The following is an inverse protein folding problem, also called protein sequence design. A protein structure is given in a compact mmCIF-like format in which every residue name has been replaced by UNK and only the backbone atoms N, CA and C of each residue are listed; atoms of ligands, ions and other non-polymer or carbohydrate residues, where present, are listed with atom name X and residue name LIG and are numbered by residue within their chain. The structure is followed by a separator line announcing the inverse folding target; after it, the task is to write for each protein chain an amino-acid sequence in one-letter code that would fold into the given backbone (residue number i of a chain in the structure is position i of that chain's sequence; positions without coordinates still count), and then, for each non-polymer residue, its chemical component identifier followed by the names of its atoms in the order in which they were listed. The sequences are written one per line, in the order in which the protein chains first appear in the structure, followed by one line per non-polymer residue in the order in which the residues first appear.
data_IF_189876225687
#
_entry.id   IF_189876225687
#
_cell.length_a   1.000
_cell.length_b   1.000
_cell.length_c   1.000
_cell.angle_alpha   90.00
_cell.angle_beta   90.00
_cell.angle_gamma   90.00
#
_symmetry.space_group_name_H-M   'P 1'
#
loop_
_entity.id
_entity.type
_entity.pdbx_description
1 polymer ?
#
# COMPACT_ATOMS: atom_id res chain seq x y z
N UNK A 1 24.96 74.97 -57.48
CA UNK A 1 25.34 74.28 -57.00
C UNK A 1 24.29 73.21 -56.18
N UNK A 2 24.08 71.99 -55.78
CA UNK A 2 24.21 70.64 -55.47
C UNK A 2 23.76 70.42 -54.38
N UNK A 3 22.88 69.24 -53.79
CA UNK A 3 23.29 68.18 -55.18
C UNK A 3 22.46 67.07 -54.49
N UNK A 4 21.88 66.19 -55.33
CA UNK A 4 21.21 64.76 -54.62
C UNK A 4 22.14 64.12 -54.14
N UNK A 5 21.07 63.15 -53.15
CA UNK A 5 20.98 61.90 -53.17
C UNK A 5 20.53 61.09 -51.62
N UNK A 6 19.78 60.13 -52.11
CA UNK A 6 18.55 59.31 -51.02
C UNK A 6 19.37 57.78 -49.97
N UNK A 7 18.38 57.43 -49.43
CA UNK A 7 18.55 56.59 -48.91
C UNK A 7 18.94 55.83 -47.44
N UNK A 8 18.34 56.00 -46.57
CA UNK A 8 18.24 54.80 -45.86
C UNK A 8 16.63 54.39 -45.10
N UNK A 9 16.09 53.62 -45.41
CA UNK A 9 15.20 52.74 -44.76
C UNK A 9 16.13 51.81 -43.58
N UNK A 10 15.83 51.71 -42.66
CA UNK A 10 15.89 50.42 -41.86
C UNK A 10 14.94 50.71 -40.91
N UNK A 11 13.32 50.03 -41.04
CA UNK A 11 12.64 49.49 -40.60
C UNK A 11 13.03 48.51 -39.37
N UNK A 12 13.42 48.83 -38.28
CA UNK A 12 13.46 47.72 -36.94
C UNK A 12 12.54 46.37 -37.25
N UNK A 13 13.34 45.46 -37.86
CA UNK A 13 12.66 44.55 -37.74
C UNK A 13 12.41 43.99 -36.19
N UNK A 14 11.12 43.68 -35.93
CA UNK A 14 10.98 42.96 -34.50
C UNK A 14 11.89 41.81 -34.57
N UNK A 15 12.86 41.76 -33.30
CA UNK A 15 13.56 40.69 -33.15
C UNK A 15 12.62 39.67 -32.83
N UNK A 16 12.03 38.51 -33.64
CA UNK A 16 11.06 37.68 -33.05
C UNK A 16 11.76 36.27 -31.87
N UNK A 17 11.59 36.89 -31.09
CA UNK A 17 11.98 35.82 -30.23
C UNK A 17 11.76 34.24 -30.69
N UNK A 18 12.73 33.71 -30.94
CA UNK A 18 13.24 32.65 -31.28
C UNK A 18 12.26 31.82 -30.39
N UNK A 19 10.95 30.98 -30.76
CA UNK A 19 9.80 29.93 -29.72
C UNK A 19 10.97 28.71 -30.01
N UNK A 20 11.77 28.68 -28.88
CA UNK A 20 12.41 27.29 -28.67
C UNK A 20 11.08 26.16 -28.43
N UNK A 21 10.70 25.57 -29.33
CA UNK A 21 9.81 24.55 -29.35
C UNK A 21 9.08 24.21 -28.62
N UNK A 22 8.05 24.16 -28.08
CA UNK A 22 7.54 23.71 -26.70
C UNK A 22 7.06 22.17 -26.63
N UNK A 23 7.82 21.59 -27.50
CA UNK A 23 7.39 20.26 -27.79
C UNK A 23 8.38 19.49 -26.75
N UNK A 24 9.35 19.41 -26.57
CA UNK A 24 10.32 18.97 -25.64
C UNK A 24 9.61 18.79 -24.09
N UNK A 25 9.44 20.22 -23.92
CA UNK A 25 8.77 20.13 -22.53
C UNK A 25 7.32 19.28 -22.81
N UNK A 26 6.47 19.29 -23.76
CA UNK A 26 5.20 18.40 -23.87
C UNK A 26 5.52 16.61 -23.64
N UNK A 27 6.41 16.37 -24.77
CA UNK A 27 7.12 15.16 -24.61
C UNK A 27 7.45 14.87 -23.20
N UNK A 28 8.04 15.49 -22.33
CA UNK A 28 8.52 15.26 -20.80
C UNK A 28 7.49 15.58 -20.35
N UNK A 29 6.71 16.17 -20.40
CA UNK A 29 5.26 15.94 -19.43
C UNK A 29 4.09 14.91 -19.47
N UNK A 30 4.30 14.64 -20.68
CA UNK A 30 3.19 13.21 -21.03
C UNK A 30 4.43 12.33 -20.81
N UNK A 31 5.45 12.10 -20.51
CA UNK A 31 6.04 10.77 -20.31
C UNK A 31 6.25 10.82 -18.38
N UNK A 32 6.11 11.86 -18.15
CA UNK A 32 6.07 12.19 -16.70
C UNK A 32 4.46 11.61 -15.99
N UNK A 33 4.31 12.22 -16.81
CA UNK A 33 2.62 11.56 -16.62
C UNK A 33 2.16 9.88 -16.91
N UNK A 34 2.81 9.48 -17.84
CA UNK A 34 2.53 8.12 -18.24
C UNK A 34 3.47 7.31 -17.27
N UNK A 35 4.49 7.37 -17.22
CA UNK A 35 5.28 6.77 -15.87
C UNK A 35 4.40 6.49 -14.65
N UNK A 36 3.57 7.47 -14.16
CA UNK A 36 2.81 7.16 -13.42
C UNK A 36 1.41 6.17 -13.19
N UNK A 37 0.95 6.60 -14.57
CA UNK A 37 -0.28 5.56 -15.12
C UNK A 37 0.52 3.81 -14.86
N UNK A 38 1.69 3.63 -15.93
CA UNK A 38 2.37 2.59 -16.03
C UNK A 38 2.58 2.07 -14.71
N UNK A 39 2.56 2.95 -13.81
CA UNK A 39 3.00 1.81 -12.37
C UNK A 39 2.82 1.22 -11.94
N UNK A 40 3.04 -0.66 -11.84
CA UNK A 40 2.04 -1.37 -11.25
C UNK A 40 1.71 -1.47 -9.81
N UNK A 41 0.80 -2.03 -9.41
CA UNK A 41 0.04 -2.07 -7.55
C UNK A 41 0.75 -3.01 -7.20
N UNK A 42 1.34 -4.05 -7.86
CA UNK A 42 1.91 -5.22 -7.39
C UNK A 42 3.05 -5.61 -7.69
N UNK A 43 3.96 -7.08 -6.98
CA UNK A 43 5.22 -7.24 -7.72
C UNK A 43 5.16 -8.24 -8.89
N UNK A 44 4.11 -8.40 -8.91
CA UNK A 44 3.93 -9.89 -10.39
C UNK A 44 4.06 -8.88 -11.55
N UNK A 45 5.01 -7.70 -12.30
CA UNK A 45 5.27 -7.02 -12.98
C UNK A 45 6.20 -8.10 -13.98
N UNK A 46 4.99 -7.92 -14.66
CA UNK A 46 6.23 -7.89 -16.89
C UNK A 46 6.33 -6.77 -17.38
N UNK A 47 7.34 -7.19 -18.39
CA UNK A 47 7.81 -6.05 -19.07
C UNK A 47 6.81 -5.54 -20.48
N UNK A 48 5.87 -6.62 -20.73
CA UNK A 48 5.31 -6.31 -21.38
C UNK A 48 3.99 -5.35 -20.69
N UNK A 49 3.38 -5.43 -19.60
CA UNK A 49 2.94 -4.87 -19.38
C UNK A 49 3.41 -3.14 -18.73
N UNK A 50 4.55 -3.05 -19.07
CA UNK A 50 5.36 -1.90 -18.75
C UNK A 50 5.45 -0.54 -20.41
N UNK A 51 5.65 -1.59 -21.14
CA UNK A 51 5.23 -1.32 -22.61
C UNK A 51 3.91 -0.75 -22.98
N UNK A 52 2.75 -1.50 -22.33
CA UNK A 52 1.54 -0.88 -22.73
C UNK A 52 1.17 0.39 -22.07
N UNK A 53 0.36 1.40 -23.13
CA UNK A 53 0.26 2.75 -23.22
C UNK A 53 -1.41 2.82 -22.15
N UNK A 54 -1.17 3.00 -20.49
CA UNK A 54 -2.92 3.09 -20.43
C UNK A 54 -3.61 3.99 -20.86
N UNK A 55 -4.77 3.73 -21.35
CA UNK A 55 -5.84 4.45 -22.02
C UNK A 55 -5.98 5.78 -21.57
N UNK A 56 -5.71 6.08 -20.11
CA UNK A 56 -5.53 7.22 -19.08
C UNK A 56 -5.56 8.46 -19.66
N UNK A 57 -3.79 8.00 -20.40
CA UNK A 57 -2.89 9.30 -20.42
C UNK A 57 -3.80 10.39 -21.40
N UNK A 58 -4.20 10.03 -22.76
CA UNK A 58 -5.43 11.17 -23.41
C UNK A 58 -6.40 11.33 -22.90
N UNK A 59 -7.03 10.58 -21.67
CA UNK A 59 -8.00 11.59 -21.25
C UNK A 59 -7.70 12.70 -20.18
N UNK A 60 -6.23 12.37 -19.25
CA UNK A 60 -6.17 12.98 -18.63
C UNK A 60 -5.56 14.50 -19.56
N UNK A 61 -4.93 14.50 -20.48
CA UNK A 61 -4.15 15.47 -21.63
C UNK A 61 -5.81 16.12 -21.67
N UNK A 62 -6.40 15.50 -22.23
CA UNK A 62 -7.87 16.13 -22.87
C UNK A 62 -8.28 16.97 -22.06
N UNK A 63 -8.47 16.03 -20.87
CA UNK A 63 -9.05 17.05 -19.38
C UNK A 63 -8.27 18.50 -18.99
N UNK A 64 -7.71 18.51 -19.18
CA UNK A 64 -5.89 19.42 -18.64
C UNK A 64 -6.30 20.57 -19.85
N UNK A 65 -6.38 20.10 -20.98
CA UNK A 65 -6.10 21.15 -22.24
C UNK A 65 -7.94 21.85 -22.53
N UNK A 66 -8.64 21.04 -22.04
CA UNK A 66 -9.99 21.57 -21.96
C UNK A 66 -10.59 22.64 -20.73
N UNK A 67 -10.15 21.91 -20.28
CA UNK A 67 -10.46 22.74 -19.02
C UNK A 67 -9.38 23.71 -18.00
N UNK A 68 -8.11 23.32 -18.40
CA UNK A 68 -6.99 24.46 -18.00
C UNK A 68 -6.79 24.21 -16.68
N UNK A 69 -6.49 25.46 -15.43
CA UNK A 69 -6.06 25.55 -14.40
C UNK A 69 -7.16 24.46 -13.60
N UNK A 70 -8.72 24.88 -13.83
CA UNK A 70 -9.64 23.51 -12.68
C UNK A 70 -8.86 22.25 -13.09
N UNK A 71 -9.01 21.45 -14.29
CA UNK A 71 -8.32 20.37 -14.35
C UNK A 71 -6.63 20.14 -13.91
N UNK A 72 -5.74 20.97 -13.83
CA UNK A 72 -4.74 21.11 -13.41
C UNK A 72 -4.80 20.69 -11.49
N UNK A 73 -5.47 21.81 -10.88
CA UNK A 73 -5.63 21.38 -9.34
C UNK A 73 -6.41 20.19 -8.83
N UNK A 74 -7.03 19.57 -10.11
CA UNK A 74 -7.34 18.47 -9.42
C UNK A 74 -6.61 16.99 -10.15
N UNK A 75 -5.79 17.13 -11.33
CA UNK A 75 -5.22 15.85 -11.86
C UNK A 75 -3.80 15.74 -10.97
N UNK A 76 -3.22 16.83 -11.21
CA UNK A 76 -2.14 17.16 -10.59
C UNK A 76 -1.84 15.89 -9.20
N UNK A 77 -2.78 15.91 -7.83
CA UNK A 77 -2.57 16.00 -6.46
C UNK A 77 -2.92 14.30 -7.04
N UNK A 78 -4.14 14.09 -7.77
CA UNK A 78 -4.74 12.74 -8.19
C UNK A 78 -3.47 11.74 -8.45
N UNK A 79 -3.01 12.51 -9.59
CA UNK A 79 -1.85 11.32 -10.26
C UNK A 79 -0.27 11.27 -8.99
N UNK A 80 -0.80 12.74 -8.18
CA UNK A 80 0.56 12.62 -6.93
C UNK A 80 -0.16 11.18 -5.99
N UNK A 81 -1.03 11.38 -5.18
CA UNK A 81 -1.46 10.55 -5.04
C UNK A 81 -1.96 8.63 -5.19
N UNK A 82 -2.38 8.86 -6.40
CA UNK A 82 -1.75 7.21 -7.19
C UNK A 82 -0.58 6.87 -7.29
N UNK A 83 0.60 8.17 -7.64
CA UNK A 83 2.12 7.46 -7.67
C UNK A 83 2.62 7.02 -6.06
N UNK A 84 1.93 7.60 -4.88
CA UNK A 84 2.23 7.04 -3.74
C UNK A 84 1.65 6.47 -3.09
N UNK A 85 0.06 5.90 -3.36
CA UNK A 85 -0.28 4.43 -3.19
C UNK A 85 0.21 3.65 -3.73
N UNK A 86 0.38 3.68 -4.95
CA UNK A 86 1.12 2.53 -5.99
C UNK A 86 2.53 1.98 -5.45
N UNK A 87 3.31 3.04 -4.91
CA UNK A 87 4.77 3.13 -4.10
C UNK A 87 4.53 2.28 -2.89
N UNK A 88 3.60 2.49 -2.04
CA UNK A 88 3.43 2.01 -1.00
C UNK A 88 2.96 0.57 -0.96
N UNK A 89 2.02 0.75 -2.11
CA UNK A 89 1.58 -0.92 -2.49
C UNK A 89 2.78 -1.78 -3.07
N UNK A 90 3.46 -1.57 -3.57
CA UNK A 90 4.85 -2.35 -3.83
C UNK A 90 5.49 -2.61 -3.05
N UNK A 91 6.12 -1.41 -2.34
CA UNK A 91 7.03 -1.67 -0.94
C UNK A 91 5.98 -2.74 -0.06
N UNK A 92 5.02 -2.43 0.39
CA UNK A 92 4.31 -3.56 1.30
C UNK A 92 3.88 -4.76 0.67
N UNK A 93 4.20 -5.18 -0.56
CA UNK A 93 3.35 -6.51 -1.11
C UNK A 93 4.59 -7.21 -0.99
N UNK A 94 6.24 -6.41 -1.22
CA UNK A 94 7.01 -7.25 -0.94
C UNK A 94 8.24 -7.55 -0.07
N UNK A 95 7.29 -6.44 0.77
CA UNK A 95 7.44 -7.15 2.70
C UNK A 95 6.68 -8.01 3.68
N UNK A 96 5.83 -7.43 3.11
CA UNK A 96 4.09 -8.04 4.09
C UNK A 96 3.53 -9.00 3.05
N UNK A 97 3.65 -8.96 1.41
CA UNK A 97 2.85 -10.25 0.71
C UNK A 97 1.52 -9.55 0.81
N UNK A 98 0.94 -8.47 0.67
CA UNK A 98 -0.38 -8.08 0.73
C UNK A 98 0.08 -6.04 0.27
N UNK A 99 -0.84 -5.49 -0.69
CA UNK A 99 -1.43 -3.97 -0.49
C UNK A 99 -1.38 -3.07 0.94
N UNK A 100 -1.05 -1.76 0.69
CA UNK A 100 -0.89 -0.86 1.43
C UNK A 100 -2.37 -0.51 2.17
N UNK A 101 -2.44 -0.58 3.08
CA UNK A 101 -4.10 0.34 3.65
C UNK A 101 -3.73 1.07 4.84
N UNK A 102 -3.80 2.49 4.14
CA UNK A 102 -3.80 3.17 4.66
C UNK A 102 -4.09 3.20 6.29
N UNK A 103 -4.98 3.08 6.76
CA UNK A 103 -5.34 3.24 8.08
C UNK A 103 -5.17 1.58 8.63
N UNK A 104 -4.23 0.71 7.95
CA UNK A 104 -3.77 -0.14 8.89
C UNK A 104 -2.45 -0.03 9.01
N UNK A 105 -1.69 0.24 7.90
CA UNK A 105 -0.51 0.46 7.68
C UNK A 105 0.34 1.75 8.17
N UNK A 106 -0.41 2.74 8.29
CA UNK A 106 0.56 4.10 8.63
C UNK A 106 0.31 4.24 9.89
N UNK A 107 0.21 3.56 10.84
CA UNK A 107 0.39 3.58 12.65
C UNK A 107 1.50 2.92 12.51
N UNK A 108 1.81 1.89 11.55
CA UNK A 108 3.17 1.17 11.43
C UNK A 108 4.17 1.83 10.91
N UNK A 109 4.68 3.03 11.02
CA UNK A 109 5.14 3.68 9.96
C UNK A 109 6.33 4.07 11.35
N UNK A 110 5.68 4.17 12.81
CA UNK A 110 6.86 4.56 13.82
C UNK A 110 8.05 3.29 13.96
N UNK A 111 7.04 2.04 13.80
CA UNK A 111 7.97 0.98 14.47
C UNK A 111 8.92 0.56 13.16
N UNK A 112 8.10 1.13 12.05
CA UNK A 112 9.27 1.03 10.90
C UNK A 112 10.69 1.78 11.13
N UNK A 113 10.17 3.12 11.34
CA UNK A 113 11.83 4.20 11.94
C UNK A 113 12.05 3.20 12.99
N UNK A 114 11.59 2.83 14.21
CA UNK A 114 12.12 2.07 15.03
C UNK A 114 12.78 1.55 14.69
N UNK A 115 12.87 0.01 13.77
CA UNK A 115 13.41 -1.11 13.11
C UNK A 115 15.03 -0.54 12.87
N UNK A 116 14.69 0.54 11.45
CA UNK A 116 15.92 1.29 11.12
C UNK A 116 16.69 1.81 12.06
N UNK A 117 16.36 2.38 12.33
CA UNK A 117 16.92 3.36 13.59
C UNK A 117 17.94 2.75 14.66
N UNK A 118 17.10 0.84 15.30
CA UNK A 118 17.72 -0.29 15.76
C UNK A 118 18.95 -0.62 15.20
N UNK A 119 18.94 -0.72 13.78
CA UNK A 119 20.09 -1.61 12.63
C UNK A 119 21.01 -0.65 12.53
N UNK A 120 20.54 0.84 11.91
CA UNK A 120 21.55 1.19 10.99
C UNK A 120 21.76 2.37 11.98
N UNK A 121 21.25 3.20 12.91
CA UNK A 121 21.00 4.41 13.69
C UNK A 121 19.96 5.31 13.24
N UNK A 122 19.77 6.57 14.39
CA UNK A 122 18.82 7.13 14.66
C UNK A 122 18.86 8.40 13.03
N UNK A 123 20.25 8.35 12.52
CA UNK A 123 20.40 9.68 11.66
C UNK A 123 20.24 9.01 10.56
N UNK A 124 20.42 8.11 10.06
CA UNK A 124 20.00 7.02 8.75
C UNK A 124 18.59 6.54 8.51
N UNK A 125 18.17 6.68 9.50
CA UNK A 125 16.59 6.11 9.55
C UNK A 125 15.98 7.46 9.59
N UNK A 126 16.34 8.96 9.97
CA UNK A 126 15.97 10.07 9.64
C UNK A 126 16.22 10.70 8.32
N UNK A 127 17.39 10.22 7.86
CA UNK A 127 18.00 10.85 6.73
C UNK A 127 17.21 10.46 5.70
N UNK A 128 16.60 8.46 5.75
CA UNK A 128 15.98 8.05 4.70
C UNK A 128 14.50 8.69 4.79
N UNK A 129 14.18 8.71 6.02
CA UNK A 129 12.20 9.28 6.13
C UNK A 129 12.27 11.08 5.38
N UNK A 130 13.19 11.36 5.92
CA UNK A 130 13.15 12.81 5.10
C UNK A 130 13.23 12.50 3.45
N UNK A 131 14.86 11.70 3.27
CA UNK A 131 14.56 11.55 1.51
C UNK A 131 13.48 10.94 0.74
N UNK A 132 12.68 9.70 1.15
CA UNK A 132 11.38 9.13 1.09
C UNK A 132 10.46 10.80 0.82
N UNK A 133 10.07 11.64 1.95
CA UNK A 133 9.60 12.98 1.67
C UNK A 133 10.00 14.17 0.85
N UNK A 134 11.07 14.24 0.56
CA UNK A 134 11.76 14.89 -0.70
C UNK A 134 11.62 14.23 -1.75
N UNK A 135 11.12 13.20 -1.87
CA UNK A 135 11.12 12.47 -3.40
C UNK A 135 10.06 12.80 -3.40
N UNK A 136 8.98 12.08 -2.53
CA UNK A 136 7.23 12.93 -3.20
C UNK A 136 7.02 13.98 -3.14
N UNK A 137 7.67 14.60 -2.35
CA UNK A 137 7.10 16.30 -2.74
C UNK A 137 7.89 17.06 -4.61
N UNK A 138 8.93 16.07 -4.25
CA UNK A 138 9.86 16.19 -5.86
C UNK A 138 8.73 15.87 -6.71
N UNK A 139 8.88 14.64 -6.88
CA UNK A 139 7.40 13.95 -7.85
C UNK A 139 5.78 14.95 -7.88
N UNK A 140 5.62 15.59 -6.18
CA UNK A 140 4.43 16.20 -6.48
C UNK A 140 4.46 17.34 -7.54
N UNK A 141 5.85 18.34 -7.35
CA UNK A 141 6.35 19.06 -8.01
C UNK A 141 6.61 19.16 -9.50
N UNK A 142 7.05 18.04 -9.86
CA UNK A 142 6.88 17.67 -11.35
C UNK A 142 5.93 17.35 -12.12
N UNK A 143 4.72 16.51 -11.39
CA UNK A 143 3.30 16.39 -11.79
C UNK A 143 2.66 17.83 -11.84
N UNK A 144 2.58 18.51 -11.13
CA UNK A 144 2.16 20.11 -11.21
C UNK A 144 2.38 20.59 -12.47
N UNK A 145 3.75 20.84 -12.69
CA UNK A 145 4.95 21.18 -13.41
C UNK A 145 4.49 20.41 -14.91
N UNK A 146 4.02 19.29 -15.03
CA UNK A 146 4.15 18.08 -16.26
C UNK A 146 1.90 18.66 -16.50
N UNK A 147 1.12 18.60 -15.47
CA UNK A 147 -0.03 19.22 -15.46
C UNK A 147 -0.42 20.46 -16.36
N UNK A 148 0.75 21.73 -16.03
CA UNK A 148 0.76 23.07 -15.93
C UNK A 148 0.83 23.07 -17.21
N UNK A 149 1.79 22.07 -18.41
CA UNK A 149 2.27 22.50 -19.65
C UNK A 149 1.42 22.41 -20.73
N UNK A 150 0.67 21.40 -20.00
CA UNK A 150 -0.84 20.85 -20.64
C UNK A 150 -2.28 22.13 -20.54
N UNK A 151 -2.18 22.23 -19.62
CA UNK A 151 -3.14 23.06 -18.91
C UNK A 151 -3.21 24.62 -19.26
N UNK A 152 -2.07 25.22 -19.71
CA UNK A 152 -1.41 26.17 -20.31
C UNK A 152 -2.20 26.46 -21.78
N UNK A 153 -2.14 25.63 -22.86
CA UNK A 153 -2.13 25.36 -24.10
C UNK A 153 -3.94 26.03 -24.09
N UNK A 154 -4.27 26.86 -24.68
CA UNK A 154 -5.50 27.32 -25.05
C UNK A 154 -6.33 26.48 -26.04
N UNK A 155 -7.30 26.31 -25.93
CA UNK A 155 -8.10 24.84 -26.75
C UNK A 155 -8.22 25.99 -28.26
N UNK A 156 -7.17 25.89 -29.28
CA UNK A 156 -6.86 26.39 -31.11
C UNK A 156 -7.53 25.12 -31.48
N UNK A 157 -7.97 24.61 -32.45
CA UNK A 157 -7.77 23.26 -33.42
C UNK A 157 -6.40 22.58 -33.29
N UNK A 158 -5.41 23.93 -33.05
CA UNK A 158 -4.04 23.36 -32.82
C UNK A 158 -3.87 22.82 -31.63
N UNK A 159 -4.10 22.17 -30.67
CA UNK A 159 -4.08 21.76 -29.57
C UNK A 159 -4.83 20.53 -29.88
N UNK A 160 -5.78 20.26 -30.36
CA UNK A 160 -6.69 18.79 -30.40
C UNK A 160 -5.47 18.00 -31.18
N UNK A 161 -4.48 18.25 -32.15
CA UNK A 161 -3.49 17.35 -32.45
C UNK A 161 -2.67 16.66 -31.94
N UNK A 162 -2.14 16.90 -30.73
CA UNK A 162 -1.34 16.16 -30.01
C UNK A 162 -2.41 15.31 -28.96
N UNK A 163 -3.53 15.41 -28.90
CA UNK A 163 -4.53 14.73 -28.12
C UNK A 163 -4.90 13.72 -28.84
N UNK A 164 -5.50 14.15 -30.12
CA UNK A 164 -5.50 13.28 -30.70
C UNK A 164 -4.79 12.07 -31.61
N UNK A 165 -3.42 12.19 -31.52
CA UNK A 165 -2.10 11.47 -31.52
C UNK A 165 -2.08 10.61 -30.52
N UNK A 166 -2.18 11.32 -28.95
CA UNK A 166 -1.94 10.49 -28.20
C UNK A 166 -3.21 9.34 -27.82
N UNK A 167 -4.18 9.98 -28.47
CA UNK A 167 -5.77 8.86 -28.23
C UNK A 167 -5.19 7.71 -29.10
N UNK A 168 -5.16 7.76 -30.76
CA UNK A 168 -4.48 7.22 -31.43
C UNK A 168 -3.49 6.16 -31.39
N UNK A 169 -2.75 6.30 -30.23
CA UNK A 169 -1.02 5.33 -29.94
C UNK A 169 -1.89 4.76 -28.86
N UNK A 170 -2.32 5.04 -27.81
CA UNK A 170 -2.94 4.79 -27.14
C UNK A 170 -4.60 3.75 -26.95
N UNK A 171 -5.04 4.09 -28.38
CA UNK A 171 -5.96 2.82 -29.43
C UNK A 171 -5.74 1.62 -29.40
N UNK A 172 -3.70 1.64 -29.85
CA UNK A 172 -3.35 0.54 -30.29
C UNK A 172 -2.90 -0.68 -29.21
N UNK A 173 -2.77 -0.37 -27.74
CA UNK A 173 -2.50 -1.34 -26.98
C UNK A 173 -4.23 -2.54 -26.86
N UNK A 174 -5.24 -1.11 -26.44
CA UNK A 174 -6.67 -1.16 -26.35
C UNK A 174 -7.10 -2.50 -27.35
N UNK A 175 -7.10 -2.51 -28.75
CA UNK A 175 -7.33 -3.03 -29.54
C UNK A 175 -6.84 -4.29 -29.89
N UNK A 176 -5.42 -4.02 -29.36
CA UNK A 176 -4.71 -5.30 -29.17
C UNK A 176 -4.69 -6.32 -27.85
N UNK A 177 -5.72 -6.16 -26.90
CA UNK A 177 -5.85 -6.34 -25.79
C UNK A 177 -4.21 -6.43 -25.05
N UNK A 178 -3.72 -5.74 -24.86
CA UNK A 178 -2.30 -5.34 -24.37
C UNK A 178 -2.57 -4.19 -23.53
N UNK A 179 -3.73 -3.55 -22.94
CA UNK A 179 -4.26 -2.77 -21.66
C UNK A 179 -3.23 -2.35 -20.98
N UNK A 180 -2.70 -1.16 -20.26
CA UNK A 180 -2.17 -1.59 -19.12
C UNK A 180 -2.52 -1.25 -17.74
N UNK A 181 -1.71 -1.04 -16.94
CA UNK A 181 -2.34 -1.32 -15.28
C UNK A 181 -4.36 -0.30 -15.43
N UNK A 182 -5.43 -0.82 -15.25
CA UNK A 182 -6.23 -0.25 -15.15
C UNK A 182 -6.61 0.36 -14.05
N UNK A 183 -6.24 1.72 -13.85
CA UNK A 183 -6.12 2.79 -13.10
C UNK A 183 -7.78 2.80 -12.53
N UNK A 184 -8.84 2.86 -13.28
CA UNK A 184 -10.11 2.97 -12.79
C UNK A 184 -10.23 2.06 -11.82
N UNK A 185 -10.23 0.33 -12.31
CA UNK A 185 -10.31 -0.69 -11.26
C UNK A 185 -9.54 -0.62 -10.37
N UNK A 186 -8.29 -0.57 -10.49
CA UNK A 186 -7.56 0.10 -9.11
C UNK A 186 -7.58 0.93 -7.86
N UNK A 187 -8.47 2.47 -8.59
CA UNK A 187 -9.01 3.20 -7.57
C UNK A 187 -10.43 2.64 -6.85
N UNK A 188 -11.01 2.17 -7.45
CA UNK A 188 -12.26 1.57 -7.48
C UNK A 188 -12.30 0.31 -6.28
N UNK A 189 -10.74 -0.47 -6.27
CA UNK A 189 -10.89 -1.12 -5.30
C UNK A 189 -10.18 -0.93 -4.28
N UNK A 190 -9.47 0.06 -3.97
CA UNK A 190 -9.11 0.79 -3.08
C UNK A 190 -10.08 1.45 -2.31
N UNK A 191 -11.36 2.16 -3.11
CA UNK A 191 -11.95 2.16 -1.99
C UNK A 191 -13.23 1.52 -1.94
N UNK A 192 -13.48 0.17 -2.11
CA UNK A 192 -13.50 -0.98 -1.65
C UNK A 192 -13.43 -1.69 -0.44
N UNK A 193 -11.70 -1.40 -0.72
CA UNK A 193 -10.86 -1.77 0.50
C UNK A 193 -11.00 -0.76 1.76
N UNK A 194 -11.13 0.41 1.27
CA UNK A 194 -11.05 1.45 2.18
C UNK A 194 -12.65 1.27 3.20
N UNK A 195 -13.89 0.88 2.47
CA UNK A 195 -15.32 0.72 3.06
C UNK A 195 -15.07 -0.42 3.57
N UNK A 196 -14.57 -1.60 3.43
CA UNK A 196 -14.39 -3.24 3.86
C UNK A 196 -13.80 -2.57 5.23
N UNK A 197 -12.36 -1.89 5.54
CA UNK A 197 -11.49 -1.76 6.81
C UNK A 197 -13.03 -0.81 7.57
N UNK A 198 -13.70 0.08 7.14
CA UNK A 198 -14.47 1.07 8.44
C UNK A 198 -15.41 -0.19 8.83
N UNK A 199 -16.26 -0.69 8.15
CA UNK A 199 -16.92 -1.94 8.16
C UNK A 199 -16.46 -2.98 9.27
N UNK A 200 -15.35 -3.52 8.90
CA UNK A 200 -14.68 -4.46 9.86
C UNK A 200 -14.31 -4.19 11.42
N UNK A 201 -13.94 -2.67 11.45
CA UNK A 201 -13.89 -1.33 12.52
C UNK A 201 -15.09 -2.02 13.77
N UNK A 202 -16.27 -1.56 12.63
CA UNK A 202 -17.67 -1.36 13.15
C UNK A 202 -18.12 -2.97 13.52
N UNK A 203 -17.82 -3.62 12.83
CA UNK A 203 -17.66 -5.21 13.35
C UNK A 203 -17.17 -5.54 14.90
N UNK A 204 -15.74 -4.92 14.61
CA UNK A 204 -15.19 -5.53 15.97
C UNK A 204 -15.87 -4.43 16.68
N UNK A 205 -16.12 -3.43 17.52
CA UNK A 205 -16.51 -2.65 17.86
C UNK A 205 -17.87 -3.05 18.28
N UNK A 206 -18.58 -3.98 17.95
CA UNK A 206 -20.01 -4.13 17.84
C UNK A 206 -20.09 -5.75 18.52
N UNK A 207 -18.83 -6.68 18.42
CA UNK A 207 -18.67 -8.19 18.84
C UNK A 207 -18.06 -7.38 20.64
N UNK A 208 -16.89 -6.88 20.69
CA UNK A 208 -16.66 -6.09 21.77
C UNK A 208 -17.88 -6.10 22.88
N UNK A 209 -18.44 -4.64 22.43
CA UNK A 209 -19.84 -4.81 22.83
C UNK A 209 -21.11 -5.82 23.31
N UNK A 210 -20.50 -7.16 22.74
CA UNK A 210 -21.71 -8.17 22.66
C UNK A 210 -20.71 -9.50 23.16
N UNK A 211 -19.52 -8.89 23.86
CA UNK A 211 -18.86 -9.99 24.58
C UNK A 211 -19.71 -11.17 25.71
N UNK A 212 -19.60 -12.36 25.04
CA UNK A 212 -20.30 -13.16 25.81
C UNK A 212 -19.81 -13.38 27.20
N UNK A 213 -18.07 -13.27 27.69
CA UNK A 213 -17.98 -13.68 28.23
C UNK A 213 -18.05 -12.47 29.41
N UNK A 214 -18.42 -10.99 28.81
CA UNK A 214 -18.48 -9.97 30.03
C UNK A 214 -19.47 -10.51 31.67
N UNK A 215 -18.60 -10.37 32.54
CA UNK A 215 -19.44 -10.78 33.57
C UNK A 215 -19.33 -11.75 34.12
N UNK A 216 -19.13 -13.53 33.15
CA UNK A 216 -19.22 -14.51 33.37
C UNK A 216 -17.83 -14.85 34.50
N UNK A 217 -18.18 -15.82 35.08
CA UNK A 217 -17.14 -16.46 36.24
C UNK A 217 -17.06 -17.48 36.36
N UNK A 218 -15.57 -18.11 36.88
CA UNK A 218 -15.99 -19.67 36.84
C UNK A 218 -15.32 -20.01 35.63
N UNK A 219 -15.26 -19.81 34.54
CA UNK A 219 -14.54 -20.23 33.30
C UNK A 219 -13.23 -20.61 32.81
N UNK A 220 -12.69 -20.33 34.29
CA UNK A 220 -11.33 -21.63 33.99
C UNK A 220 -11.24 -22.48 35.18
N UNK A 221 -12.09 -22.53 36.32
CA UNK A 221 -12.07 -23.06 37.38
C UNK A 221 -11.62 -24.47 37.39
N UNK A 222 -12.17 -24.90 36.31
CA UNK A 222 -11.85 -27.09 35.67
C UNK A 222 -10.27 -26.51 35.90
N UNK A 223 -9.47 -26.12 35.46
CA UNK A 223 -7.69 -25.70 35.13
C UNK A 223 -7.18 -26.21 36.27
N UNK A 224 -6.61 -27.01 36.78
CA UNK A 224 -5.82 -27.43 38.20
C UNK A 224 -4.50 -27.64 38.21
N UNK A 225 -3.83 -27.06 37.10
CA UNK A 225 -2.76 -27.34 36.33
C UNK A 225 -2.01 -25.67 36.12
N UNK A 226 -1.27 -25.99 35.44
CA UNK A 226 0.07 -24.41 34.82
C UNK A 226 -0.71 -25.09 33.23
N UNK A 227 -0.87 -23.92 32.83
CA UNK A 227 -1.28 -23.75 31.13
C UNK A 227 -0.27 -22.91 30.13
N UNK A 228 0.78 -23.63 29.29
CA UNK A 228 1.63 -23.12 28.86
C UNK A 228 1.08 -22.73 27.11
N UNK A 229 0.97 -22.06 26.77
CA UNK A 229 1.11 -20.81 25.72
C UNK A 229 1.92 -20.88 24.69
N UNK A 230 2.55 -21.70 23.97
CA UNK A 230 3.58 -21.72 22.40
C UNK A 230 3.38 -21.26 21.70
N UNK A 231 3.71 -19.52 21.24
CA UNK A 231 3.88 -19.69 19.98
C UNK A 231 5.47 -19.83 19.25
N UNK A 232 4.98 -20.74 18.05
CA UNK A 232 6.28 -21.01 16.87
C UNK A 232 6.10 -20.03 15.74
N UNK A 233 7.48 -19.57 15.83
CA UNK A 233 7.45 -18.36 14.50
C UNK A 233 7.46 -18.73 13.54
N UNK A 234 7.01 -18.95 12.11
CA UNK A 234 6.93 -18.85 10.84
C UNK A 234 6.57 -20.42 10.69
N UNK A 235 5.74 -20.80 11.37
CA UNK A 235 5.23 -22.72 11.85
C UNK A 235 3.90 -22.54 10.96
N UNK A 236 3.49 -22.65 9.99
CA UNK A 236 2.04 -22.74 9.04
C UNK A 236 1.93 -24.51 8.40
N UNK A 237 0.97 -24.56 7.86
CA UNK A 237 0.51 -25.59 7.61
C UNK A 237 1.69 -25.98 6.34
N UNK A 238 2.46 -25.11 5.19
CA UNK A 238 3.66 -25.40 4.57
C UNK A 238 4.56 -26.60 5.36
N UNK A 239 4.29 -26.06 6.56
CA UNK A 239 5.38 -27.00 6.63
C UNK A 239 5.29 -28.44 7.44
N UNK A 240 3.93 -28.63 6.85
CA UNK A 240 3.47 -30.00 6.99
C UNK A 240 2.47 -30.45 5.06
N UNK A 241 2.85 -29.63 4.33
CA UNK A 241 2.35 -30.37 3.39
C UNK A 241 3.23 -30.56 2.62
N UNK A 242 4.63 -29.79 2.14
CA UNK A 242 5.66 -29.43 1.91
C UNK A 242 6.52 -30.75 1.96
N UNK A 243 6.82 -31.67 0.89
CA UNK A 243 7.87 -32.91 1.50
C UNK A 243 9.05 -33.12 2.16
N UNK A 244 9.76 -32.13 1.78
CA UNK A 244 10.89 -31.50 2.18
C UNK A 244 10.97 -31.58 3.65
N UNK A 245 10.17 -30.74 4.33
CA UNK A 245 9.60 -30.67 5.67
C UNK A 245 8.97 -31.75 6.26
N UNK A 246 8.02 -32.34 5.69
CA UNK A 246 6.87 -32.95 6.49
C UNK A 246 6.99 -33.96 6.88
N UNK A 247 8.00 -34.97 6.68
CA UNK A 247 7.99 -36.20 7.16
C UNK A 247 8.82 -36.00 8.22
N UNK A 248 9.76 -35.18 8.64
CA UNK A 248 10.52 -34.86 9.90
C UNK A 248 9.75 -34.16 10.98
N UNK A 249 8.93 -33.25 10.83
CA UNK A 249 7.51 -32.72 11.86
C UNK A 249 7.14 -33.73 12.11
N UNK A 250 5.99 -34.52 11.12
CA UNK A 250 4.86 -35.54 10.93
C UNK A 250 6.10 -36.57 12.16
N UNK A 251 7.37 -36.83 12.09
CA UNK A 251 7.76 -37.71 12.79
C UNK A 251 8.25 -37.08 14.12
N UNK A 252 8.12 -36.04 14.16
CA UNK A 252 8.92 -35.46 16.08
C UNK A 252 7.60 -35.05 16.23
N UNK A 253 5.99 -34.62 15.88
CA UNK A 253 5.13 -34.89 16.40
C UNK A 253 4.74 -36.11 17.00
N UNK A 254 4.25 -37.46 16.15
CA UNK A 254 4.55 -38.84 16.55
C UNK A 254 5.35 -38.92 17.39
N UNK A 255 6.38 -39.16 17.72
CA UNK A 255 6.78 -38.93 19.06
C UNK A 255 6.90 -37.81 20.57
N UNK A 256 5.93 -37.22 20.10
CA UNK A 256 5.92 -35.96 21.22
C UNK A 256 4.52 -36.35 21.49
N UNK A 257 3.26 -37.14 20.95
CA UNK A 257 2.09 -37.40 20.80
C UNK A 257 2.45 -39.27 21.80
N UNK A 258 3.35 -39.99 21.79
CA UNK A 258 3.45 -41.25 22.13
C UNK A 258 3.91 -40.94 23.79
N UNK A 259 4.99 -39.66 23.99
CA UNK A 259 5.63 -38.99 25.12
C UNK A 259 4.32 -38.61 25.86
N UNK A 260 3.45 -38.08 25.53
CA UNK A 260 2.66 -37.19 25.52
C UNK A 260 1.41 -38.35 26.90
N UNK A 261 1.18 -39.72 25.94
CA UNK A 261 0.42 -40.27 26.10
C UNK A 261 0.88 -41.18 27.12
N UNK A 262 2.28 -41.52 26.76
CA UNK A 262 2.61 -42.33 28.63
C UNK A 262 2.66 -41.77 29.72
N UNK A 263 2.87 -40.04 29.36
CA UNK A 263 2.34 -39.34 30.67
C UNK A 263 1.05 -39.24 31.20
N UNK A 264 -0.34 -39.83 30.29
CA UNK A 264 -1.38 -39.62 30.66
C UNK A 264 -2.12 -38.53 30.11
N UNK A 265 -1.72 -37.92 29.06
CA UNK A 265 -2.10 -36.96 28.34
C UNK A 265 -2.82 -37.09 26.94
N UNK A 266 -3.55 -36.38 26.70
CA UNK A 266 -4.33 -36.71 25.07
C UNK A 266 -3.40 -35.63 24.23
N UNK A 267 -3.45 -35.58 23.24
CA UNK A 267 -3.14 -34.19 22.54
C UNK A 267 -3.90 -34.51 21.03
N UNK A 268 -4.29 -33.35 20.94
CA UNK A 268 -4.98 -33.41 19.83
C UNK A 268 -4.56 -31.83 18.79
N UNK A 269 -4.45 -31.65 17.92
CA UNK A 269 -4.51 -30.98 16.33
C UNK A 269 -5.18 -30.23 15.22
N UNK A 270 -4.82 -29.13 15.09
CA UNK A 270 -5.66 -28.66 13.91
C UNK A 270 -5.32 -27.39 12.77
N UNK A 271 -5.63 -27.17 11.71
CA UNK A 271 -4.95 -26.07 11.25
C UNK A 271 -6.31 -24.83 11.50
N UNK A 272 -5.86 -23.72 11.77
CA UNK A 272 -6.57 -22.44 12.04
C UNK A 272 -6.18 -21.54 10.59
N UNK A 273 -6.96 -20.56 10.34
CA UNK A 273 -6.55 -19.90 9.74
C UNK A 273 -6.16 -18.70 10.42
N UNK A 274 -4.61 -17.85 10.13
CA UNK A 274 -3.84 -17.04 10.88
C UNK A 274 -4.07 -15.89 10.39
N UNK A 275 -4.40 -14.21 10.71
CA UNK A 275 -4.60 -13.39 10.49
C UNK A 275 -3.47 -12.41 10.17
N UNK A 276 -2.22 -13.00 10.25
CA UNK A 276 -0.94 -12.88 10.45
C UNK A 276 -0.11 -13.10 8.74
N UNK A 277 0.20 -11.72 8.23
CA UNK A 277 1.03 -12.07 7.10
C UNK A 277 2.79 -11.50 7.31
N UNK A 278 3.59 -12.05 6.78
CA UNK A 278 5.01 -11.30 6.35
C UNK A 278 5.82 -10.16 7.98
N UNK A 279 5.50 -11.05 9.27
CA UNK A 279 5.91 -10.47 10.35
C UNK A 279 5.28 -9.97 11.67
N UNK A 280 3.56 -10.04 10.83
CA UNK A 280 2.60 -9.70 11.93
C UNK A 280 2.27 -10.23 13.43
N UNK A 281 2.95 -11.27 13.30
CA UNK A 281 2.93 -12.45 14.50
C UNK A 281 1.74 -11.99 15.74
N UNK A 282 2.04 -10.43 16.26
CA UNK A 282 1.22 -9.91 16.99
C UNK A 282 -0.04 -10.02 17.04
N UNK A 283 -0.63 -9.69 15.91
CA UNK A 283 -2.09 -10.19 15.39
C UNK A 283 -2.80 -11.10 15.52
N UNK A 284 -1.75 -12.19 15.34
CA UNK A 284 -2.01 -13.77 15.69
C UNK A 284 -2.08 -13.85 17.08
N UNK A 285 -1.34 -13.27 18.03
CA UNK A 285 -1.33 -13.25 19.61
C UNK A 285 -3.04 -12.81 20.50
N UNK A 286 -3.18 -11.51 19.44
CA UNK A 286 -3.73 -10.35 20.00
C UNK A 286 -5.22 -11.56 19.91
N UNK A 287 -5.64 -12.11 18.40
CA UNK A 287 -6.62 -12.99 18.04
C UNK A 287 -6.44 -13.84 18.91
N UNK A 288 -5.47 -15.00 19.05
CA UNK A 288 -6.01 -15.43 20.16
C UNK A 288 -5.91 -15.09 21.57
N UNK A 289 -5.55 -14.01 22.35
CA UNK A 289 -5.64 -13.79 23.62
C UNK A 289 -7.45 -12.63 23.65
N UNK A 290 -7.65 -12.64 22.84
CA UNK A 290 -9.21 -11.97 22.61
C UNK A 290 -10.20 -13.03 22.05
N UNK A 291 -10.35 -13.85 21.47
CA UNK A 291 -10.81 -14.85 21.02
C UNK A 291 -11.88 -14.39 19.75
N UNK A 292 -11.17 -12.66 19.60
CA UNK A 292 -11.44 -11.93 17.95
C UNK A 292 -10.46 -11.80 17.13
N UNK A 293 -11.08 -12.03 15.82
CA UNK A 293 -10.13 -11.72 14.79
C UNK A 293 -9.83 -10.47 14.58
N UNK A 294 -8.24 -10.23 14.86
CA UNK A 294 -7.80 -9.38 14.61
C UNK A 294 -6.40 -9.44 13.40
N UNK A 295 -7.25 -9.28 12.47
CA UNK A 295 -6.88 -8.70 10.95
C UNK A 295 -5.22 -7.93 10.48
N UNK A 296 -5.49 -6.87 11.01
CA UNK A 296 -4.92 -5.90 10.85
C UNK A 296 -4.22 -5.35 12.14
N UNK A 297 -3.93 -3.69 12.06
CA UNK A 297 -2.84 -3.06 12.79
C UNK A 297 -4.24 -2.29 13.36
N UNK A 298 -5.39 -1.39 12.70
CA UNK A 298 -6.50 -0.63 12.94
C UNK A 298 -7.00 -1.59 13.67
N UNK A 299 -7.42 -2.57 13.74
CA UNK A 299 -8.60 -3.75 14.43
C UNK A 299 -7.43 -3.91 16.13
N UNK A 300 -6.17 -4.16 15.80
CA UNK A 300 -5.06 -4.56 16.69
C UNK A 300 -5.43 -2.82 17.74
N UNK A 301 -5.41 -2.01 17.22
CA UNK A 301 -5.39 -0.86 18.11
C UNK A 301 -6.54 -0.53 18.91
N UNK A 302 -7.52 -0.69 18.21
CA UNK A 302 -9.07 -0.50 18.66
C UNK A 302 -9.61 -1.78 19.82
N UNK A 303 -8.57 -3.21 19.72
CA UNK A 303 -8.92 -3.87 20.46
C UNK A 303 -7.80 -3.37 21.93
N UNK A 304 -6.58 -2.49 21.67
CA UNK A 304 -5.99 -2.35 23.15
C UNK A 304 -6.26 -0.61 23.22
N UNK A 305 -7.42 -0.12 23.12
CA UNK A 305 -8.13 0.98 23.53
C UNK A 305 -9.50 0.40 24.12
N UNK A 306 -9.86 -0.59 23.54
CA UNK A 306 -11.01 -0.98 24.64
C UNK A 306 -11.16 -1.63 26.22
N UNK A 307 -12.36 -1.74 26.71
CA UNK A 307 -12.25 -2.19 27.93
C UNK A 307 -12.11 -3.52 27.97
N UNK A 308 -12.19 -4.50 26.74
CA UNK A 308 -12.18 -5.91 26.15
C UNK A 308 -11.56 -6.51 27.41
N UNK A 309 -12.11 -7.70 27.70
CA UNK A 309 -11.49 -8.48 28.89
C UNK A 309 -11.01 -9.70 28.15
N UNK A 310 -10.20 -9.80 27.16
CA UNK A 310 -9.71 -11.34 26.99
C UNK A 310 -9.29 -12.47 27.94
N UNK A 311 -8.90 -13.75 27.38
CA UNK A 311 -8.28 -14.96 27.99
C UNK A 311 -7.50 -14.49 29.32
N UNK A 312 -6.49 -13.65 29.45
CA UNK A 312 -5.18 -13.35 30.05
C UNK A 312 -6.04 -12.47 31.07
N UNK A 313 -7.01 -11.72 31.14
CA UNK A 313 -8.08 -10.91 32.05
C UNK A 313 -8.81 -12.02 32.80
N UNK A 314 -9.05 -13.37 32.23
CA UNK A 314 -10.38 -14.27 32.63
C UNK A 314 -9.38 -15.37 33.22
N UNK A 315 -8.39 -15.32 32.73
CA UNK A 315 -7.09 -16.39 33.70
C UNK A 315 -6.87 -15.82 35.23
N UNK A 316 -6.29 -14.07 35.03
CA UNK A 316 -5.94 -13.48 36.36
C UNK A 316 -7.37 -13.89 37.26
N UNK A 317 -8.63 -13.64 36.54
CA UNK A 317 -9.93 -13.56 37.24
C UNK A 317 -9.64 -14.97 38.27
N UNK A 318 -9.32 -15.56 37.35
CA UNK A 318 -9.61 -17.55 38.05
C UNK A 318 -8.17 -17.46 38.87
N UNK A 319 -7.36 -16.72 39.39
CA UNK A 319 -6.71 -17.17 40.39
C UNK A 319 -5.07 -16.88 39.26
N UNK A 320 -4.72 -17.16 37.99
CA UNK A 320 -3.81 -17.86 37.18
C UNK A 320 -2.90 -16.75 37.38
N UNK A 321 -1.52 -16.76 37.82
CA UNK A 321 -0.53 -16.11 37.72
C UNK A 321 0.16 -16.01 36.31
N UNK A 322 -0.52 -14.54 35.52
CA UNK A 322 0.88 -14.78 34.53
C UNK A 322 1.86 -14.45 34.10
N UNK A 323 2.64 -14.90 33.35
CA UNK A 323 4.03 -14.84 33.14
C UNK A 323 4.14 -14.88 31.48
N UNK A 324 4.99 -14.29 30.88
CA UNK A 324 5.59 -13.88 29.10
C UNK A 324 6.73 -14.00 29.17
N UNK A 325 7.60 -14.81 28.52
CA UNK A 325 8.75 -14.50 28.05
C UNK A 325 8.84 -14.29 26.70
N UNK A 326 9.79 -13.75 26.03
CA UNK A 326 9.75 -13.58 24.63
C UNK A 326 11.21 -14.61 24.34
N UNK A 327 11.36 -15.39 24.15
CA UNK A 327 12.82 -16.05 23.51
C UNK A 327 13.16 -16.26 22.35
N UNK A 328 14.43 -15.48 21.72
CA UNK A 328 15.16 -14.44 20.56
C UNK A 328 16.40 -16.00 20.16
#
# INVERSE_FOLDING_TARGET
MRNRDPDQDSAGVPRTRTGRSAWPRLVLAALAIQAVLAMPATSDWSWTSALAVPVGLPVIVLFLVGLGRAAQVVAAPALWLLAVQKSADLVTDRILGRSFGVMADLPLAGAAWDMVAGVAGPLTATGAALGILALAFGVAAALWRACGAWSGLRPRRRAIIPALALSAVAALPVATGTSGPGNLAYALQRIDQARQTLADRRDLTAAIARDPFAGAQGLLDRIDRDVLVVFVESYGRTSLDTPFYAETHRATLRRAQARLSAAGLAMRSGIVAAPTRGGQSWLSHATLASGLWIGDQSRYRALLSSPYAGLFHQARRAGFRIVSQHVV
#
